data_IF_217140087407
#
_entry.id   IF_217140087407
#
_cell.length_a   1.000
_cell.length_b   1.000
_cell.length_c   1.000
_cell.angle_alpha   90.00
_cell.angle_beta   90.00
_cell.angle_gamma   90.00
#
_symmetry.space_group_name_H-M   'P 1'
#
loop_
_entity.id
_entity.type
_entity.pdbx_description
1 polymer ?
#
# COMPACT_ATOMS: atom_id res chain seq x y z
N UNK A 1 -21.16 16.18 -12.32
CA UNK A 1 -20.80 15.83 -11.67
C UNK A 1 -19.71 15.23 -11.02
N UNK A 2 -18.69 15.83 -10.32
CA UNK A 2 -17.62 15.23 -10.88
C UNK A 2 -17.25 14.05 -9.19
N UNK A 3 -17.03 13.01 -10.32
CA UNK A 3 -16.74 11.24 -9.16
C UNK A 3 -15.03 12.02 -8.78
N UNK A 4 -15.00 11.58 -7.08
CA UNK A 4 -13.86 11.26 -6.76
C UNK A 4 -13.28 9.67 -6.32
N UNK A 5 -12.51 9.41 -7.59
CA UNK A 5 -12.03 7.81 -7.22
C UNK A 5 -10.85 7.75 -6.17
N UNK A 6 -10.79 7.26 -5.37
CA UNK A 6 -9.69 6.52 -4.60
C UNK A 6 -8.99 5.59 -4.29
N UNK A 7 -7.87 5.39 -5.16
CA UNK A 7 -7.24 3.88 -5.63
C UNK A 7 -6.15 4.03 -4.01
N UNK A 8 -5.80 2.41 -3.98
CA UNK A 8 -4.85 2.47 -2.81
C UNK A 8 -3.93 1.19 -3.37
N UNK A 9 -2.63 1.35 -3.23
CA UNK A 9 -1.99 0.20 -3.26
C UNK A 9 -1.30 -0.26 -1.30
N UNK A 10 -1.19 -1.10 -0.88
CA UNK A 10 -1.09 -1.34 0.23
C UNK A 10 -0.24 -3.14 0.09
N UNK A 11 1.05 -2.95 0.81
CA UNK A 11 2.14 -3.77 0.73
C UNK A 11 3.07 -4.03 1.94
N UNK A 12 2.31 -5.61 2.23
CA UNK A 12 2.96 -5.83 3.83
C UNK A 12 3.72 -6.94 3.67
N UNK A 13 5.13 -6.59 4.14
CA UNK A 13 6.10 -7.48 4.05
C UNK A 13 6.60 -8.09 5.24
N UNK A 14 7.00 -9.45 5.80
CA UNK A 14 7.26 -10.56 6.87
C UNK A 14 7.07 -11.87 6.79
N UNK A 15 7.23 -12.30 8.47
CA UNK A 15 6.85 -13.44 8.61
C UNK A 15 5.78 -14.09 8.73
N UNK A 16 4.82 -14.10 7.47
CA UNK A 16 3.81 -14.58 7.97
C UNK A 16 3.11 -15.99 8.43
N UNK A 17 2.07 -16.41 9.12
CA UNK A 17 1.98 -17.58 9.49
C UNK A 17 3.33 -18.01 10.40
N UNK A 18 4.08 -17.23 11.15
CA UNK A 18 5.35 -17.67 12.13
C UNK A 18 6.25 -18.86 11.12
N UNK A 19 6.19 -18.64 9.45
CA UNK A 19 7.55 -19.22 8.60
C UNK A 19 8.82 -18.86 8.88
N UNK A 20 9.69 -19.52 8.40
CA UNK A 20 11.21 -19.20 8.64
C UNK A 20 11.53 -17.81 7.46
N UNK A 21 10.48 -18.08 6.50
CA UNK A 21 11.40 -16.91 5.22
C UNK A 21 9.99 -15.63 5.00
N UNK A 22 10.41 -14.51 5.49
CA UNK A 22 9.51 -13.28 4.92
C UNK A 22 9.08 -13.65 3.59
N UNK A 23 7.35 -13.36 3.52
CA UNK A 23 7.02 -13.01 1.92
C UNK A 23 6.30 -11.68 2.12
N UNK A 24 6.42 -11.43 0.52
CA UNK A 24 5.20 -10.18 0.64
C UNK A 24 4.30 -10.29 0.46
N UNK A 25 3.19 -9.85 0.34
CA UNK A 25 1.78 -9.65 -0.15
C UNK A 25 1.28 -8.21 -0.68
N UNK A 26 0.81 -8.07 -1.45
CA UNK A 26 0.50 -6.96 -2.36
C UNK A 26 -0.65 -6.79 -2.88
N UNK A 27 -1.88 -6.05 -2.08
CA UNK A 27 -2.83 -5.42 -2.41
C UNK A 27 -3.21 -4.27 -3.31
N UNK A 28 -3.89 -4.33 -4.52
CA UNK A 28 -3.99 -3.08 -5.13
C UNK A 28 -5.76 -2.69 -5.48
N UNK A 29 -6.13 -1.75 -5.51
CA UNK A 29 -7.54 -1.39 -4.76
C UNK A 29 -7.62 -0.22 -6.22
N UNK A 30 -8.49 -0.27 -7.44
CA UNK A 30 -8.21 0.55 -8.41
C UNK A 30 -6.97 0.32 -9.28
N UNK A 31 -7.33 1.72 -10.14
CA UNK A 31 -6.59 1.36 -11.49
C UNK A 31 -5.49 2.50 -11.13
N UNK A 32 -3.98 2.42 -11.72
CA UNK A 32 -3.23 3.86 -11.81
C UNK A 32 -2.40 4.13 -10.44
N UNK A 33 -2.39 3.50 -9.32
CA UNK A 33 -1.74 3.97 -8.41
C UNK A 33 -0.08 4.13 -8.73
N UNK A 34 0.66 4.92 -9.29
CA UNK A 34 1.54 5.34 -9.72
C UNK A 34 2.61 6.20 -9.48
N UNK A 35 3.91 5.01 -9.07
CA UNK A 35 5.34 5.64 -8.05
C UNK A 35 5.91 6.58 -9.00
N UNK A 36 6.08 6.45 -10.12
CA UNK A 36 6.84 7.23 -11.17
C UNK A 36 6.39 8.71 -11.68
N UNK A 37 4.83 8.62 -11.50
CA UNK A 37 4.42 10.00 -12.32
C UNK A 37 4.73 11.00 -10.87
N UNK A 38 5.26 12.46 -11.49
CA UNK A 38 5.81 13.10 -10.34
C UNK A 38 4.16 14.20 -10.27
N UNK A 39 3.42 14.40 -10.87
CA UNK A 39 2.28 14.95 -10.68
C UNK A 39 0.82 14.27 -10.55
N UNK A 40 1.08 13.34 -9.77
CA UNK A 40 0.03 12.49 -9.27
C UNK A 40 -0.05 12.64 -7.36
N UNK A 41 -1.40 13.16 -7.02
CA UNK A 41 -1.49 13.14 -5.75
C UNK A 41 -0.98 11.86 -4.90
N UNK A 42 -0.37 11.66 -4.38
CA UNK A 42 0.26 10.14 -4.23
C UNK A 42 0.58 10.68 -2.46
N UNK A 43 -0.15 10.17 -1.65
CA UNK A 43 0.62 9.91 -0.11
C UNK A 43 1.07 8.26 -0.02
N UNK A 44 2.12 8.48 0.91
CA UNK A 44 2.98 7.34 1.30
C UNK A 44 2.91 7.38 2.69
N UNK A 45 2.68 6.20 3.18
CA UNK A 45 2.73 5.83 4.42
C UNK A 45 3.61 4.44 4.92
N UNK A 46 4.65 4.74 6.20
CA UNK A 46 5.09 3.61 5.98
C UNK A 46 5.29 2.94 7.82
N UNK A 47 4.67 1.86 8.02
CA UNK A 47 4.60 1.39 9.88
C UNK A 47 5.08 0.15 10.08
N UNK A 48 5.34 -0.12 11.14
CA UNK A 48 6.03 -1.48 11.47
C UNK A 48 4.70 -1.88 12.38
N UNK A 49 4.63 -3.13 12.42
CA UNK A 49 3.72 -3.82 13.65
C UNK A 49 4.74 -4.96 13.82
N UNK A 50 4.38 -5.05 15.37
CA UNK A 50 5.07 -5.66 16.26
C UNK A 50 4.11 -6.83 16.30
N UNK A 51 4.57 -8.28 16.34
CA UNK A 51 3.86 -9.43 16.65
C UNK A 51 4.72 -10.62 17.64
N UNK A 52 4.23 -11.88 18.51
CA UNK A 52 4.80 -12.61 19.12
C UNK A 52 5.97 -13.61 18.00
N UNK A 53 5.60 -13.57 16.86
CA UNK A 53 6.37 -14.00 15.84
C UNK A 53 7.42 -13.23 14.63
N UNK A 54 7.91 -11.96 15.37
CA UNK A 54 8.44 -11.31 14.33
C UNK A 54 7.76 -9.97 13.88
N UNK A 55 7.98 -9.43 13.29
CA UNK A 55 7.62 -7.90 12.38
C UNK A 55 7.43 -7.94 11.12
N UNK A 56 6.06 -6.97 10.58
CA UNK A 56 5.41 -7.08 9.79
C UNK A 56 5.79 -5.55 9.99
N UNK A 57 6.36 -5.47 8.03
CA UNK A 57 6.52 -3.85 7.36
C UNK A 57 5.63 -3.47 6.90
N UNK A 58 4.88 -2.69 6.81
CA UNK A 58 3.13 -2.07 6.38
C UNK A 58 3.86 -0.83 5.08
N UNK A 59 3.72 -1.02 4.18
CA UNK A 59 3.59 0.14 3.10
C UNK A 59 2.50 0.58 2.56
N UNK A 60 1.77 1.43 2.60
CA UNK A 60 0.50 2.39 1.90
C UNK A 60 0.73 3.38 0.96
N UNK A 61 0.40 3.48 0.10
CA UNK A 61 0.48 4.61 -1.21
C UNK A 61 -1.20 4.65 -1.31
N UNK A 62 -1.72 6.20 -1.09
CA UNK A 62 -3.44 6.48 -0.98
C UNK A 62 -3.18 7.23 -2.56
N UNK A 63 -3.87 6.88 -3.56
CA UNK A 63 -3.61 8.18 -4.81
C UNK A 63 -5.22 8.62 -4.95
N UNK A 64 -5.24 9.89 -4.99
CA UNK A 64 -6.83 10.44 -5.41
C UNK A 64 -6.91 11.10 -7.16
N UNK A 65 -7.61 10.28 -7.61
CA UNK A 65 -8.17 10.89 -9.06
C UNK A 65 -9.52 11.03 -8.91
N UNK A 66 -9.31 12.54 -9.39
CA UNK A 66 -10.32 13.22 -9.66
C UNK A 66 -10.62 13.23 -11.62
N UNK A 67 -12.06 12.59 -11.51
CA UNK A 67 -12.64 12.72 -13.11
C UNK A 67 -13.40 13.68 -13.13
N UNK A 68 -12.54 14.89 -13.85
CA UNK A 68 -13.31 16.26 -14.38
C UNK A 68 -14.52 15.53 -15.57
#
# INVERSE_FOLDING_TARGET
YAGSQKNIKLMIKGRFNGTPRAKKRVMIIGKGVSVLSIKSNLDYAETVSYTSNGTFGVKIWTCEKTSV
#
